data_IF_690835276523
#
_entry.id   IF_690835276523
#
_cell.length_a   1.000
_cell.length_b   1.000
_cell.length_c   1.000
_cell.angle_alpha   90.00
_cell.angle_beta   90.00
_cell.angle_gamma   90.00
#
_symmetry.space_group_name_H-M   'P 1'
#
loop_
_entity.id
_entity.type
_entity.pdbx_description
1 polymer ?
#
# COMPACT_ATOMS: atom_id res chain seq x y z
N UNK A 1 3.78 17.75 -12.38
CA UNK A 1 4.18 16.48 -11.54
C UNK A 1 3.47 16.15 -10.42
N UNK A 2 2.95 14.35 -10.04
CA UNK A 2 2.61 14.81 -9.23
C UNK A 2 3.91 14.52 -7.73
N UNK A 3 3.28 15.26 -6.54
CA UNK A 3 3.87 15.42 -5.41
C UNK A 3 4.69 13.75 -4.98
N UNK A 4 5.85 13.58 -5.04
CA UNK A 4 6.31 12.46 -4.11
C UNK A 4 7.02 13.14 -2.70
N UNK A 5 7.20 12.39 -1.89
CA UNK A 5 7.83 12.86 -0.35
C UNK A 5 8.52 11.64 0.26
N UNK A 6 9.75 11.58 0.46
CA UNK A 6 10.78 10.33 1.43
C UNK A 6 10.14 10.38 2.72
N UNK A 7 9.55 9.25 2.78
CA UNK A 7 8.88 9.63 4.72
C UNK A 7 9.84 8.52 5.31
N UNK A 8 10.40 7.49 4.43
CA UNK A 8 11.48 6.40 4.87
C UNK A 8 12.33 5.98 3.87
N UNK A 9 13.60 5.74 4.42
CA UNK A 9 14.79 4.76 3.56
C UNK A 9 15.26 4.85 4.71
N UNK A 10 15.54 3.31 4.61
CA UNK A 10 16.61 2.21 5.19
C UNK A 10 16.85 1.31 4.49
N UNK A 11 18.28 0.56 5.51
CA UNK A 11 19.13 -0.07 4.44
C UNK A 11 20.09 -1.29 5.44
N UNK A 12 19.88 -2.40 4.88
CA UNK A 12 20.61 -3.56 5.98
C UNK A 12 20.89 -4.46 4.67
N UNK A 13 22.19 -4.23 4.57
CA UNK A 13 22.91 -5.20 4.27
C UNK A 13 23.05 -4.84 1.94
N UNK A 14 22.35 -5.60 1.71
CA UNK A 14 22.24 -5.35 0.00
C UNK A 14 20.95 -4.29 -0.33
N UNK A 15 20.11 -4.27 0.92
CA UNK A 15 18.45 -4.28 0.84
C UNK A 15 18.47 -3.00 1.27
N UNK A 16 18.26 -2.10 0.14
CA UNK A 16 17.46 -0.64 0.71
C UNK A 16 15.68 -0.64 0.44
N UNK A 17 14.89 -0.31 1.32
CA UNK A 17 13.81 0.15 1.55
C UNK A 17 13.27 1.17 1.64
N UNK A 18 12.83 2.28 0.63
CA UNK A 18 12.10 3.27 0.84
C UNK A 18 10.37 3.22 0.71
N UNK A 19 9.99 4.39 1.71
CA UNK A 19 8.79 4.82 1.85
C UNK A 19 8.19 5.64 1.05
N UNK A 20 7.42 5.91 0.25
CA UNK A 20 7.35 7.28 -0.66
C UNK A 20 5.57 7.63 -0.45
N UNK A 21 5.51 8.99 0.40
CA UNK A 21 4.03 9.37 -0.29
C UNK A 21 3.47 9.97 -1.53
N UNK A 22 2.58 9.58 -2.30
CA UNK A 22 2.37 9.69 -3.45
C UNK A 22 0.62 10.31 -3.67
N UNK A 23 0.22 11.31 -4.32
CA UNK A 23 -1.21 11.61 -4.91
C UNK A 23 -1.63 11.09 -6.00
N UNK A 24 -0.56 10.81 -6.42
CA UNK A 24 -1.18 9.84 -7.82
C UNK A 24 -1.39 8.45 -7.62
N UNK A 25 -2.95 8.55 -8.51
CA UNK A 25 -4.01 7.40 -7.75
C UNK A 25 -3.76 6.03 -9.05
N UNK A 26 -3.38 6.82 -10.61
CA UNK A 26 -2.83 5.64 -11.31
C UNK A 26 -1.79 5.04 -11.16
N UNK A 27 -0.47 5.63 -10.59
CA UNK A 27 0.61 5.09 -10.05
C UNK A 27 0.31 4.05 -8.55
N UNK A 28 -0.43 4.41 -7.77
CA UNK A 28 -0.95 3.78 -6.67
C UNK A 28 -1.71 2.92 -7.19
N UNK A 29 -2.35 2.35 -8.09
CA UNK A 29 -3.07 1.46 -8.77
C UNK A 29 -2.58 0.64 -9.40
N UNK A 30 -0.97 1.06 -10.37
CA UNK A 30 0.02 0.24 -10.96
C UNK A 30 0.89 -0.45 -10.00
N UNK A 31 1.11 0.44 -9.06
CA UNK A 31 2.01 -0.23 -7.57
C UNK A 31 0.86 -2.05 -6.92
N UNK A 32 -0.26 -1.48 -6.83
CA UNK A 32 -1.35 -2.62 -6.78
C UNK A 32 -1.46 -3.76 -7.26
N UNK A 33 -1.42 -3.40 -8.47
CA UNK A 33 -1.85 -4.53 -9.23
C UNK A 33 -0.45 -5.28 -9.40
N UNK A 34 0.67 -4.56 -9.31
CA UNK A 34 1.87 -5.86 -8.93
C UNK A 34 1.87 -6.36 -7.91
N UNK A 35 0.97 -6.20 -6.78
CA UNK A 35 1.37 -6.75 -5.67
C UNK A 35 1.30 -8.17 -5.78
N UNK A 36 2.40 -8.75 -4.91
CA UNK A 36 2.16 -10.57 -4.72
C UNK A 36 1.15 -10.71 -3.64
N UNK A 37 0.63 -11.64 -3.47
CA UNK A 37 -0.38 -12.60 -2.67
C UNK A 37 -0.50 -11.89 -0.92
N UNK A 38 0.96 -12.32 -0.62
CA UNK A 38 0.99 -12.15 0.87
C UNK A 38 1.29 -10.41 0.81
N UNK A 39 1.47 -9.43 0.31
CA UNK A 39 1.37 -8.37 0.55
C UNK A 39 -0.37 -7.77 0.17
N UNK A 40 -0.89 -8.43 -0.62
CA UNK A 40 -2.42 -7.84 -0.90
C UNK A 40 -3.07 -8.65 1.14
N UNK A 41 -2.39 -9.80 1.55
CA UNK A 41 -3.43 -10.49 2.43
C UNK A 41 -2.67 -9.04 4.21
N UNK A 42 -1.03 -8.86 3.77
CA UNK A 42 -0.88 -7.70 4.73
C UNK A 42 -1.68 -6.50 4.56
N UNK A 43 -1.94 -5.86 3.33
CA UNK A 43 -3.36 -4.67 3.23
C UNK A 43 -4.31 -4.83 3.79
N UNK A 44 -4.96 -6.28 3.28
CA UNK A 44 -6.18 -6.39 3.86
C UNK A 44 -6.02 -6.39 5.60
N UNK A 45 -4.99 -7.10 6.39
CA UNK A 45 -4.95 -6.44 7.48
C UNK A 45 -4.84 -4.86 8.34
N UNK A 46 -4.49 -4.08 7.09
CA UNK A 46 -4.34 -2.94 7.63
C UNK A 46 -5.00 -2.36 7.56
N UNK A 47 -6.08 -2.62 6.42
CA UNK A 47 -7.86 -2.01 6.25
C UNK A 47 -8.73 -2.07 7.15
N UNK A 48 -8.17 -3.34 8.22
CA UNK A 48 -8.63 -3.99 9.63
C UNK A 48 -9.81 -4.09 8.53
N UNK A 49 -10.37 -4.85 7.65
CA UNK A 49 -11.23 -5.63 6.90
C UNK A 49 -12.30 -6.44 7.81
N UNK A 50 -11.69 -7.02 8.43
CA UNK A 50 -12.78 -7.83 9.80
C UNK A 50 -13.09 -7.55 10.50
N UNK A 51 -13.06 -5.90 10.99
CA UNK A 51 -13.54 -5.01 11.52
C UNK A 51 -14.64 -4.80 10.94
N UNK A 52 -14.71 -3.93 9.62
CA UNK A 52 -15.86 -3.49 8.39
C UNK A 52 -16.30 -4.00 8.52
N UNK A 53 -16.45 -5.42 7.81
CA UNK A 53 -17.10 -6.27 7.41
C UNK A 53 -17.51 -7.78 7.84
N UNK A 54 -19.01 -7.82 7.68
CA UNK A 54 -19.02 -9.88 8.30
C UNK A 54 -18.01 -10.88 7.13
N UNK A 55 -17.40 -12.01 7.57
CA UNK A 55 -16.53 -12.31 7.51
C UNK A 55 -17.29 -13.00 5.66
N UNK A 56 -19.02 -13.08 5.04
CA UNK A 56 -19.94 -12.92 4.50
C UNK A 56 -19.87 -12.09 3.40
N UNK A 57 -19.29 -10.73 4.01
CA UNK A 57 -19.70 -9.81 2.85
C UNK A 57 -18.24 -9.50 2.02
N UNK A 58 -17.07 -9.99 2.58
CA UNK A 58 -15.75 -10.25 2.26
C UNK A 58 -15.24 -11.06 1.32
N UNK A 59 -15.32 -10.63 0.05
CA UNK A 59 -15.09 -11.61 -1.32
C UNK A 59 -14.10 -12.65 -0.79
N UNK A 60 -13.83 -13.68 -1.68
CA UNK A 60 -12.75 -14.63 -1.35
C UNK A 60 -11.57 -14.59 -1.83
N UNK A 61 -10.75 -14.83 -1.13
CA UNK A 61 -8.91 -13.34 -1.32
C UNK A 61 -8.42 -14.58 -2.57
N UNK A 62 -8.61 -15.52 -3.23
CA UNK A 62 -8.57 -16.04 -4.88
C UNK A 62 -9.47 -15.80 -5.65
N UNK A 63 -10.45 -14.76 -5.41
CA UNK A 63 -11.24 -14.39 -6.66
C UNK A 63 -11.08 -13.25 -7.37
N UNK A 64 -11.43 -13.08 -8.38
CA UNK A 64 -11.26 -11.64 -9.41
C UNK A 64 -11.96 -11.06 -8.62
N UNK A 65 -13.16 -10.85 -7.64
CA UNK A 65 -13.75 -9.98 -6.77
C UNK A 65 -13.09 -9.22 -5.64
N UNK A 66 -12.19 -9.69 -5.06
CA UNK A 66 -11.33 -9.56 -4.22
C UNK A 66 -10.40 -8.26 -4.51
N UNK A 67 -9.77 -8.00 -5.70
CA UNK A 67 -8.40 -7.51 -5.32
C UNK A 67 -9.52 -5.64 -6.11
N UNK A 68 -10.38 -5.81 -7.05
CA UNK A 68 -11.67 -4.44 -6.84
C UNK A 68 -12.22 -4.24 -5.61
N UNK A 69 -12.34 -5.36 -4.54
CA UNK A 69 -12.96 -4.76 -3.18
C UNK A 69 -11.69 -4.24 -2.29
N UNK A 70 -10.40 -5.28 -2.57
CA UNK A 70 -9.49 -4.06 -1.67
C UNK A 70 -8.86 -2.95 -2.24
N UNK A 71 -8.99 -2.78 -4.01
CA UNK A 71 -9.23 -1.16 -4.15
C UNK A 71 -9.61 -0.44 -3.38
N UNK A 72 -11.29 -0.95 -3.68
CA UNK A 72 -11.96 -0.05 -3.30
C UNK A 72 -11.99 0.41 -2.05
N UNK A 73 -11.48 -0.15 -0.85
CA UNK A 73 -11.37 0.08 0.45
C UNK A 73 -10.11 0.87 0.72
N UNK A 74 -8.85 0.69 -0.26
CA UNK A 74 -8.12 1.40 -0.11
C UNK A 74 -8.08 2.63 -0.97
N UNK A 75 -8.64 2.72 -1.63
CA UNK A 75 -9.41 3.91 -2.36
C UNK A 75 -9.93 4.89 -1.12
N UNK A 76 -10.81 4.38 -0.89
CA UNK A 76 -11.91 5.02 0.67
C UNK A 76 -10.97 5.24 1.57
N UNK A 77 -10.18 4.73 2.43
CA UNK A 77 -9.35 4.81 3.65
C UNK A 77 -8.14 6.06 2.79
N UNK A 78 -7.74 5.99 1.72
CA UNK A 78 -6.91 6.74 1.01
C UNK A 78 -7.18 8.45 1.05
N UNK A 79 -8.78 8.69 0.84
CA UNK A 79 -9.20 9.84 1.31
C UNK A 79 -8.68 11.06 2.46
N UNK A 80 -7.49 12.27 2.02
CA UNK A 80 -7.15 12.82 2.56
C UNK A 80 -8.67 13.85 3.67
N UNK A 81 -8.27 14.44 4.59
CA UNK A 81 -9.28 14.89 5.08
C UNK A 81 -10.51 15.52 4.24
N UNK A 82 -11.82 14.94 4.36
CA UNK A 82 -12.88 15.54 3.26
C UNK A 82 -13.33 16.76 3.10
N UNK A 83 -13.15 17.10 4.61
CA UNK A 83 -13.49 18.94 5.05
C UNK A 83 -12.77 20.16 4.53
N UNK A 84 -11.31 19.23 3.64
CA UNK A 84 -10.34 20.45 3.58
C UNK A 84 -9.85 20.16 2.21
N UNK A 85 -9.83 18.57 2.04
CA UNK A 85 -9.27 18.32 0.42
C UNK A 85 -10.36 17.43 -0.17
N UNK A 86 -11.59 17.39 -0.36
CA UNK A 86 -12.66 16.77 -0.68
C UNK A 86 -12.24 15.49 -2.23
N UNK A 87 -11.46 15.60 -2.94
CA UNK A 87 -10.91 14.98 -3.74
C UNK A 87 -9.41 14.25 -3.71
N UNK A 88 -8.57 15.00 -2.49
CA UNK A 88 -7.08 14.60 -2.61
C UNK A 88 -7.25 13.48 -2.03
N UNK A 89 -6.69 11.85 -2.63
CA UNK A 89 -6.22 10.77 -2.25
C UNK A 89 -4.67 10.74 -1.88
N UNK A 90 -4.33 10.40 -0.66
CA UNK A 90 -3.23 10.06 -0.53
C UNK A 90 -2.16 8.18 -0.26
N UNK A 91 -1.10 8.06 -0.54
CA UNK A 91 -0.97 6.61 -0.19
C UNK A 91 0.71 6.59 -0.28
N UNK A 92 0.47 5.51 0.60
CA UNK A 92 1.96 5.21 0.69
C UNK A 92 2.94 3.95 -0.12
N UNK A 93 3.56 4.55 -0.52
CA UNK A 93 4.41 2.87 -1.56
C UNK A 93 5.46 2.57 -0.85
N UNK A 94 5.70 1.70 -0.79
CA UNK A 94 7.02 0.88 -0.32
C UNK A 94 7.95 0.16 -1.45
N UNK A 95 8.77 0.94 -1.79
CA UNK A 95 10.05 0.67 -3.12
C UNK A 95 11.23 -0.04 -2.04
N UNK A 96 11.29 -1.34 -2.81
CA UNK A 96 12.21 -2.38 -2.59
C UNK A 96 13.62 -2.71 -3.41
N UNK A 97 14.79 -2.02 -3.06
CA UNK A 97 16.12 -1.79 -4.23
C UNK A 97 16.76 -3.22 -3.30
N UNK A 98 16.98 -4.05 -4.04
CA UNK A 98 17.91 -5.45 -3.62
C UNK A 98 18.99 -5.45 -5.01
N UNK A 99 20.08 -5.68 -4.64
CA UNK A 99 21.34 -6.34 -5.43
C UNK A 99 21.21 -5.01 -6.87
N UNK A 100 20.68 -3.92 -6.86
CA UNK A 100 20.37 -2.74 -7.63
C UNK A 100 19.22 -2.50 -9.09
N UNK A 101 18.49 -3.74 -8.10
CA UNK A 101 17.18 -3.69 -8.97
C UNK A 101 16.09 -3.37 -8.11
N UNK A 102 15.36 -2.49 -8.29
CA UNK A 102 14.03 -1.50 -7.38
C UNK A 102 12.71 -1.68 -7.85
N UNK A 103 11.81 -2.30 -7.19
CA UNK A 103 10.60 -3.11 -7.26
C UNK A 103 9.83 -2.08 -6.26
N UNK A 104 8.59 -1.73 -6.49
CA UNK A 104 7.28 -1.05 -6.19
C UNK A 104 6.67 -2.72 -5.32
N UNK A 105 6.28 -2.45 -3.79
CA UNK A 105 6.57 -4.03 -3.45
C UNK A 105 4.70 -3.75 -2.85
N UNK A 106 4.83 -3.05 -2.54
CA UNK A 106 3.46 -2.65 -1.71
C UNK A 106 3.10 -0.79 -1.51
N UNK A 107 1.51 -1.09 -1.54
CA UNK A 107 1.18 0.38 -1.23
C UNK A 107 -0.53 0.49 -0.29
N UNK A 108 -0.64 1.40 0.50
CA UNK A 108 -1.29 1.46 1.98
C UNK A 108 -1.48 3.01 2.32
N UNK A 109 -2.71 3.15 2.70
CA UNK A 109 -3.49 4.39 2.47
C UNK A 109 -2.36 5.38 4.13
N UNK A 110 -1.80 4.33 5.28
CA UNK A 110 -1.53 5.03 5.89
C UNK A 110 -0.03 5.08 6.40
N UNK A 111 0.71 5.64 6.71
CA UNK A 111 2.65 5.41 6.85
C UNK A 111 2.43 4.12 7.88
N UNK A 112 2.05 4.20 8.97
CA UNK A 112 2.44 2.98 9.77
C UNK A 112 2.92 1.69 9.26
N UNK A 113 1.42 1.61 8.43
CA UNK A 113 1.09 -0.10 7.61
C UNK A 113 2.24 -0.09 6.39
N UNK A 114 2.94 0.82 5.71
CA UNK A 114 3.67 1.08 5.07
C UNK A 114 5.47 1.10 5.62
N UNK A 115 5.80 1.64 7.28
CA UNK A 115 6.89 1.39 7.89
C UNK A 115 6.78 -0.20 8.16
N UNK A 116 5.72 -0.89 8.57
CA UNK A 116 5.56 -2.23 9.39
C UNK A 116 6.63 -2.92 8.40
N UNK A 117 5.48 -2.51 6.93
CA UNK A 117 6.02 -3.78 5.56
C UNK A 117 7.17 -3.55 5.22
N UNK A 118 7.91 -2.60 5.06
CA UNK A 118 9.31 -1.80 4.59
C UNK A 118 10.24 -2.29 5.87
N UNK A 119 10.14 -2.07 6.74
CA UNK A 119 10.94 -2.67 8.29
C UNK A 119 10.95 -4.93 7.98
N UNK A 120 9.94 -5.03 7.52
CA UNK A 120 9.39 -6.41 7.45
C UNK A 120 10.54 -6.92 5.87
N UNK A 121 10.72 -6.26 5.19
CA UNK A 121 11.44 -6.48 3.71
C UNK A 121 12.93 -6.18 4.28
N UNK A 122 13.28 -5.76 4.88
CA UNK A 122 14.44 -5.82 5.73
C UNK A 122 15.21 -7.00 6.01
N UNK A 123 13.99 -7.63 6.83
CA UNK A 123 14.86 -8.88 7.13
C UNK A 123 14.61 -10.22 5.90
N UNK A 124 14.47 -10.04 5.38
CA UNK A 124 13.97 -11.15 4.38
C UNK A 124 15.25 -10.95 3.31
#
# INVERSE_FOLDING_TARGET
MPRQETFLKESAGPVTVEVIKTYDRDFAREVFNSMEQDAKETLAQALELSKKFEPEDIPNSNGIEYDDFLWEELSEDSLEDVRQYPRQHSFFVVTVNKDGKSQDRYVSTDWPSAESYAKSALQK
#
